data_IF_869749767791
#
_entry.id   IF_869749767791
#
_cell.length_a   1.000
_cell.length_b   1.000
_cell.length_c   1.000
_cell.angle_alpha   90.00
_cell.angle_beta   90.00
_cell.angle_gamma   90.00
#
_symmetry.space_group_name_H-M   'P 1'
#
loop_
_entity.id
_entity.type
_entity.pdbx_description
1 polymer ?
#
# COMPACT_ATOMS: atom_id res chain seq x y z
N UNK A 1 -23.06 7.49 -10.07
CA UNK A 1 -21.33 8.09 -9.96
C UNK A 1 -20.44 7.13 -10.54
N UNK A 2 -20.65 7.32 -12.00
CA UNK A 2 -19.72 6.58 -13.18
C UNK A 2 -18.43 6.43 -12.87
N UNK A 3 -17.75 5.04 -11.84
CA UNK A 3 -16.66 4.73 -11.68
C UNK A 3 -15.67 4.99 -13.03
N UNK A 4 -15.14 5.96 -13.01
CA UNK A 4 -13.89 6.27 -14.66
C UNK A 4 -12.98 5.25 -14.28
N UNK A 5 -12.77 4.34 -14.92
CA UNK A 5 -11.83 2.97 -15.26
C UNK A 5 -10.28 3.83 -14.78
N UNK A 6 -9.46 3.26 -13.99
CA UNK A 6 -7.98 3.59 -13.84
C UNK A 6 -7.12 3.62 -15.81
N UNK A 7 -6.36 4.88 -15.78
CA UNK A 7 -6.19 5.11 -16.99
C UNK A 7 -4.51 4.58 -16.78
N UNK A 8 -4.52 3.13 -16.89
CA UNK A 8 -3.54 2.38 -16.90
C UNK A 8 -3.56 1.77 -18.14
N UNK A 9 -2.74 1.37 -18.64
CA UNK A 9 -2.01 0.66 -20.03
C UNK A 9 -2.80 -0.48 -19.88
N UNK A 10 -2.30 -1.17 -18.64
CA UNK A 10 -2.46 -2.63 -18.73
C UNK A 10 -3.39 -3.31 -16.93
N UNK A 11 -4.74 -2.78 -16.89
CA UNK A 11 -5.18 -3.15 -15.35
C UNK A 11 -5.19 -4.15 -14.80
N UNK A 12 -5.11 -5.21 -15.82
CA UNK A 12 -5.08 -6.37 -15.73
C UNK A 12 -3.61 -6.76 -14.30
N UNK A 13 -2.78 -6.23 -15.07
CA UNK A 13 -1.79 -6.29 -14.81
C UNK A 13 -1.27 -5.54 -13.00
N UNK A 14 -1.83 -4.08 -13.03
CA UNK A 14 -2.21 -3.56 -11.62
C UNK A 14 -2.45 -4.37 -10.79
N UNK A 15 -3.81 -4.93 -11.21
CA UNK A 15 -4.48 -5.66 -9.99
C UNK A 15 -3.30 -7.17 -9.51
N UNK A 16 -2.89 -7.49 -10.71
CA UNK A 16 -1.85 -8.84 -10.30
C UNK A 16 -0.75 -8.27 -9.47
N UNK A 17 -0.13 -7.13 -9.49
CA UNK A 17 0.84 -6.32 -8.77
C UNK A 17 0.24 -5.76 -7.37
N UNK A 18 -0.75 -5.32 -7.18
CA UNK A 18 -1.75 -5.10 -6.10
C UNK A 18 -1.77 -6.35 -5.37
N UNK A 19 -1.97 -7.41 -5.67
CA UNK A 19 -2.24 -8.76 -5.08
C UNK A 19 -1.32 -9.09 -4.44
N UNK A 20 -0.13 -9.23 -5.76
CA UNK A 20 1.30 -9.86 -5.05
C UNK A 20 1.81 -9.01 -3.74
N UNK A 21 1.72 -7.31 -4.17
CA UNK A 21 1.94 -6.72 -2.49
C UNK A 21 1.23 -7.11 -1.56
N UNK A 22 -0.12 -7.84 -1.94
CA UNK A 22 -0.97 -7.66 -0.74
C UNK A 22 -0.73 -9.04 -0.07
N UNK A 23 -0.23 -10.11 -0.34
CA UNK A 23 0.17 -11.47 -0.29
C UNK A 23 1.38 -11.04 0.39
N UNK A 24 2.55 -10.22 -0.27
CA UNK A 24 3.67 -9.52 0.66
C UNK A 24 3.76 -9.02 1.62
N UNK A 25 2.13 -8.78 2.26
CA UNK A 25 2.32 -7.52 3.48
C UNK A 25 1.85 -8.71 4.76
N UNK A 26 0.71 -9.89 3.53
CA UNK A 26 0.21 -11.07 4.64
C UNK A 26 1.60 -11.79 5.16
N UNK A 27 2.73 -12.38 4.13
CA UNK A 27 4.00 -12.95 4.85
C UNK A 27 4.65 -11.94 5.38
N UNK A 28 4.91 -10.65 5.54
CA UNK A 28 5.18 -9.71 6.16
C UNK A 28 4.68 -10.02 7.70
N UNK A 29 3.72 -10.01 7.59
CA UNK A 29 3.15 -9.98 8.98
C UNK A 29 3.36 -11.85 9.59
N UNK A 30 3.65 -12.53 8.99
CA UNK A 30 3.35 -14.32 9.43
C UNK A 30 4.91 -14.11 9.77
N UNK A 31 5.78 -13.79 9.09
CA UNK A 31 7.33 -13.79 9.54
C UNK A 31 7.78 -12.84 10.49
N UNK A 32 7.20 -11.96 10.94
CA UNK A 32 7.07 -11.37 12.02
C UNK A 32 6.22 -11.87 13.60
N UNK A 33 5.39 -12.30 13.14
CA UNK A 33 4.54 -13.54 14.22
C UNK A 33 6.02 -14.80 14.61
N UNK A 34 5.71 -15.51 13.32
CA UNK A 34 6.99 -16.34 13.54
C UNK A 34 8.68 -16.33 14.14
N UNK A 35 8.89 -15.17 13.96
CA UNK A 35 10.18 -14.87 14.68
C UNK A 35 10.06 -13.91 16.21
N UNK A 36 8.74 -13.98 16.98
CA UNK A 36 8.69 -13.58 17.98
C UNK A 36 8.46 -12.64 18.13
N UNK A 37 8.30 -11.70 16.97
CA UNK A 37 8.80 -10.12 17.51
C UNK A 37 8.06 -9.47 18.25
N UNK A 38 5.91 -9.94 17.82
CA UNK A 38 5.53 -9.57 19.03
C UNK A 38 5.25 -10.22 20.16
N UNK A 39 5.79 -11.43 20.58
CA UNK A 39 6.00 -11.44 22.20
C UNK A 39 7.14 -10.38 22.78
N UNK A 40 8.01 -10.78 22.06
CA UNK A 40 9.22 -9.70 22.34
C UNK A 40 8.90 -8.68 22.66
N UNK A 41 7.60 -7.44 22.11
CA UNK A 41 7.14 -6.18 22.62
C UNK A 41 6.61 -6.47 23.35
N UNK A 42 5.50 -7.51 23.77
CA UNK A 42 4.70 -7.46 24.80
C UNK A 42 5.37 -7.60 26.19
N UNK A 43 6.33 -8.43 25.94
CA UNK A 43 7.45 -8.64 27.05
C UNK A 43 7.79 -7.40 27.89
N UNK A 44 7.51 -6.36 27.42
CA UNK A 44 8.08 -5.12 28.11
C UNK A 44 6.87 -4.15 28.70
N UNK A 45 5.53 -5.16 28.79
CA UNK A 45 4.50 -4.35 29.04
C UNK A 45 3.73 -4.71 30.30
N UNK A 46 3.27 -4.43 31.49
CA UNK A 46 2.36 -5.11 32.65
C UNK A 46 1.34 -6.04 31.82
N UNK A 47 1.26 -6.77 32.68
CA UNK A 47 0.20 -8.56 32.10
C UNK A 47 -1.16 -7.66 32.03
N UNK A 48 -1.37 -6.46 32.67
CA UNK A 48 -3.19 -5.48 32.72
C UNK A 48 -3.26 -4.65 31.45
N UNK A 49 -1.77 -4.55 30.63
CA UNK A 49 -2.17 -3.54 29.64
C UNK A 49 -1.73 -4.68 28.16
N UNK A 50 -1.55 -5.56 28.40
CA UNK A 50 -0.87 -6.39 27.40
C UNK A 50 -2.20 -6.40 25.99
N UNK A 51 -3.12 -6.17 26.07
CA UNK A 51 -3.76 -5.82 24.57
C UNK A 51 -2.91 -4.36 24.32
N UNK A 52 -2.48 -3.66 24.82
CA UNK A 52 -2.23 -2.15 24.08
C UNK A 52 -0.72 -2.32 23.54
N UNK A 53 -0.33 -3.72 24.55
CA UNK A 53 1.00 -4.16 24.22
C UNK A 53 1.29 -4.68 22.82
N UNK A 54 0.29 -5.66 23.01
CA UNK A 54 0.06 -5.94 21.21
C UNK A 54 -0.34 -5.32 20.36
N UNK A 55 -0.87 -4.10 20.56
CA UNK A 55 -1.28 -3.15 19.39
C UNK A 55 0.07 -2.35 19.11
N UNK A 56 0.90 -1.66 20.19
CA UNK A 56 1.79 -1.26 19.80
C UNK A 56 2.81 -2.02 18.94
N UNK A 57 3.03 -3.12 19.31
CA UNK A 57 3.84 -4.48 18.80
C UNK A 57 3.50 -4.74 17.12
N UNK A 58 2.06 -4.89 17.17
CA UNK A 58 1.53 -4.44 15.87
C UNK A 58 1.88 -3.42 14.63
N UNK A 59 1.81 -2.60 15.57
CA UNK A 59 2.38 -0.87 14.57
C UNK A 59 3.54 -1.21 14.55
N UNK A 60 4.40 -1.16 15.23
CA UNK A 60 5.87 -1.41 15.03
C UNK A 60 6.67 -2.39 14.29
N UNK A 61 5.73 -3.35 14.29
CA UNK A 61 5.91 -4.57 13.22
C UNK A 61 5.60 -4.23 11.81
N UNK A 62 4.10 -3.68 11.62
CA UNK A 62 4.04 -3.18 10.73
C UNK A 62 4.01 -1.82 10.04
N UNK A 63 4.89 -0.78 10.32
CA UNK A 63 5.21 0.10 9.95
C UNK A 63 6.39 -0.01 8.95
N UNK A 64 7.51 -0.87 9.04
CA UNK A 64 8.67 -1.01 7.80
C UNK A 64 7.46 -2.37 7.12
N UNK A 65 6.64 -3.09 6.79
CA UNK A 65 5.94 -3.60 6.16
C UNK A 65 5.49 -2.46 5.09
N UNK A 66 4.20 -1.87 5.64
CA UNK A 66 3.87 -0.44 4.57
C UNK A 66 5.15 0.36 3.99
N UNK A 67 5.80 0.67 4.57
CA UNK A 67 7.29 1.30 4.00
C UNK A 67 7.94 0.68 2.42
N UNK A 68 7.97 -0.46 2.93
CA UNK A 68 8.56 -1.71 2.17
C UNK A 68 7.13 -1.45 0.61
N UNK A 69 6.21 -1.63 1.06
CA UNK A 69 4.78 -1.47 0.05
C UNK A 69 4.58 -0.23 -0.46
N UNK A 70 5.02 0.67 0.11
CA UNK A 70 4.91 1.99 -0.77
C UNK A 70 5.93 2.01 -1.23
N UNK A 71 7.18 1.35 -1.32
CA UNK A 71 8.36 1.85 -2.41
C UNK A 71 7.81 0.55 -3.96
N UNK A 72 7.45 -0.72 -3.00
CA UNK A 72 6.79 -1.56 -3.85
C UNK A 72 5.57 -1.01 -4.85
N UNK A 73 4.96 -0.39 -4.80
CA UNK A 73 3.51 0.13 -5.62
C UNK A 73 4.29 1.33 -6.24
N UNK A 74 5.54 2.24 -5.54
CA UNK A 74 6.43 3.43 -6.11
C UNK A 74 6.81 2.66 -7.85
N UNK A 75 7.34 1.73 -7.48
CA UNK A 75 7.90 0.71 -8.49
C UNK A 75 7.11 0.13 -9.30
N UNK A 76 6.09 -0.63 -9.07
CA UNK A 76 4.93 -0.91 -9.85
C UNK A 76 4.27 0.58 -10.85
N UNK A 77 4.12 1.70 -10.53
CA UNK A 77 3.80 2.71 -10.81
C UNK A 77 4.58 2.79 -12.13
N UNK A 78 5.56 2.93 -11.63
CA UNK A 78 6.89 3.39 -12.86
C UNK A 78 7.14 2.64 -13.89
N UNK A 79 6.98 1.20 -13.08
CA UNK A 79 6.86 -0.06 -14.37
C UNK A 79 5.75 0.01 -15.07
N UNK A 80 4.83 0.36 -14.83
CA UNK A 80 3.54 -0.10 -15.84
C UNK A 80 3.08 1.43 -15.98
N UNK A 81 3.79 2.33 -16.06
CA UNK A 81 3.21 3.50 -16.87
C UNK A 81 1.94 4.08 -16.51
N UNK A 82 2.11 3.55 -15.55
CA UNK A 82 0.20 4.53 -14.52
C UNK A 82 0.45 5.89 -14.22
N UNK A 83 -0.25 6.42 -15.43
CA UNK A 83 0.11 8.24 -15.43
C UNK A 83 -1.33 7.93 -14.47
N UNK A 84 -1.15 8.60 -13.23
CA UNK A 84 -2.18 9.22 -12.40
C UNK A 84 -2.73 10.52 -13.03
N UNK A 85 -4.26 10.11 -13.61
CA UNK A 85 -4.76 11.43 -13.45
C UNK A 85 -4.27 12.14 -12.32
N UNK A 86 -3.52 13.46 -12.28
CA UNK A 86 -3.31 14.41 -11.02
C UNK A 86 -5.02 15.20 -11.48
N UNK A 87 -5.38 15.31 -10.26
CA UNK A 87 -6.64 16.44 -10.52
C UNK A 87 -5.70 17.49 -11.23
N UNK A 88 -4.57 18.09 -11.13
CA UNK A 88 -4.13 18.78 -11.67
C UNK A 88 -4.45 18.83 -13.23
N UNK A 89 -4.19 17.69 -13.91
CA UNK A 89 -4.14 17.86 -15.40
C UNK A 89 -5.37 17.87 -15.66
N UNK A 90 -6.51 17.87 -14.72
CA UNK A 90 -8.07 17.73 -15.37
C UNK A 90 -7.51 19.86 -15.71
N UNK A 91 -6.93 20.54 -14.82
CA UNK A 91 -7.34 22.02 -14.88
C UNK A 91 -6.38 22.83 -15.94
N UNK A 92 -5.69 22.15 -16.15
CA UNK A 92 -4.21 22.64 -16.92
C UNK A 92 -4.45 22.36 -18.53
N UNK A 93 -5.52 21.28 -18.60
CA UNK A 93 -5.64 21.11 -20.03
C UNK A 93 -6.75 22.26 -21.00
N UNK A 94 -5.47 22.93 -21.62
CA UNK A 94 -6.92 24.10 -22.62
C UNK A 94 -7.58 23.63 -23.26
N UNK A 95 -8.95 24.37 -23.22
CA UNK A 95 -10.06 23.70 -23.87
C UNK A 95 -9.51 23.64 -24.93
N UNK A 96 -10.27 22.29 -25.42
CA UNK A 96 -9.65 21.26 -26.22
C UNK A 96 -10.73 22.52 -27.80
N UNK A 97 -9.99 23.17 -28.53
CA UNK A 97 -10.08 24.02 -29.55
C UNK A 97 -11.32 22.71 -30.65
N UNK A 98 -12.16 22.51 -30.40
CA UNK A 98 -13.26 22.21 -31.51
C UNK A 98 -12.86 23.13 -32.80
N UNK A 99 -12.42 22.35 -33.53
CA UNK A 99 -12.11 23.15 -35.27
C UNK A 99 -13.62 22.85 -35.52
N UNK A 100 -14.45 23.44 -36.04
CA UNK A 100 -15.68 23.62 -37.40
C UNK A 100 -16.19 22.37 -37.91
#
# INVERSE_FOLDING_TARGET
>A
MSQKPLDTPRPRLYLLASAAGFAGLILWFYAGRELGILQWIVDFFPASHAGAGLMIAIMLMMTPGFLIWKFYNRWVEQRLEVKGRHLEDEVYLPPTKNRS
#
